data_IF_724593221569
#
_entry.id   IF_724593221569
#
_cell.length_a   1.000
_cell.length_b   1.000
_cell.length_c   1.000
_cell.angle_alpha   90.00
_cell.angle_beta   90.00
_cell.angle_gamma   90.00
#
_symmetry.space_group_name_H-M   'P 1'
#
loop_
_entity.id
_entity.type
_entity.pdbx_description
1 polymer ?
#
# COMPACT_ATOMS: atom_id res chain seq x y z
N UNK A 1 7.16 33.85 -5.70
CA UNK A 1 6.19 32.95 -5.77
C UNK A 1 5.01 33.59 -4.37
N UNK A 2 3.54 34.06 -4.45
CA UNK A 2 3.09 33.61 -3.67
C UNK A 2 3.34 32.37 -2.51
N UNK A 3 3.29 32.30 -1.04
CA UNK A 3 3.26 31.53 -0.11
C UNK A 3 1.79 31.05 -0.51
N UNK A 4 1.45 29.80 -1.35
CA UNK A 4 0.48 29.46 -1.17
C UNK A 4 0.17 29.00 0.38
N UNK A 5 -1.08 29.27 1.08
CA UNK A 5 -1.34 29.48 2.13
C UNK A 5 -2.44 28.07 2.27
N UNK A 6 -2.74 27.33 3.34
CA UNK A 6 -3.38 26.52 3.65
C UNK A 6 -5.30 27.08 3.49
N UNK A 7 -5.08 28.22 3.84
CA UNK A 7 -6.27 29.25 3.12
C UNK A 7 -6.94 29.52 1.96
N UNK A 8 -5.49 29.55 1.16
CA UNK A 8 -6.05 29.64 -0.43
C UNK A 8 -6.47 28.24 -0.85
N UNK A 9 -5.85 27.20 -0.31
CA UNK A 9 -6.49 25.78 -0.58
C UNK A 9 -8.06 25.39 -0.21
N UNK A 10 -8.44 26.00 0.90
CA UNK A 10 -9.62 26.22 1.15
C UNK A 10 -10.68 27.38 0.61
N UNK A 11 -9.90 28.66 -0.23
CA UNK A 11 -10.46 29.09 -1.04
C UNK A 11 -10.97 28.49 -2.10
N UNK A 12 -9.86 28.26 -2.79
CA UNK A 12 -10.09 27.64 -4.47
C UNK A 12 -10.91 26.07 -4.01
N UNK A 13 -11.14 25.38 -2.47
CA UNK A 13 -12.23 24.45 -2.83
C UNK A 13 -13.60 24.63 -2.61
N UNK A 14 -13.60 26.42 -1.81
CA UNK A 14 -14.97 26.60 -1.29
C UNK A 14 -15.60 27.14 -2.49
N UNK A 15 -14.84 26.96 -3.69
CA UNK A 15 -15.61 27.78 -4.37
C UNK A 15 -17.02 27.06 -5.49
N UNK A 16 -17.11 25.52 -5.08
CA UNK A 16 -17.29 24.88 -6.44
C UNK A 16 -17.79 23.63 -6.06
N UNK A 17 -17.56 23.25 -4.97
CA UNK A 17 -18.17 21.56 -4.52
C UNK A 17 -19.23 21.73 -4.04
N UNK A 18 -20.38 22.35 -4.55
CA UNK A 18 -21.61 21.72 -3.92
C UNK A 18 -22.45 20.48 -5.29
N UNK A 19 -21.75 19.76 -6.12
CA UNK A 19 -22.32 18.54 -6.62
C UNK A 19 -22.48 17.46 -6.22
N UNK A 20 -22.83 16.67 -6.39
CA UNK A 20 -23.46 15.32 -6.11
C UNK A 20 -22.95 14.71 -7.09
N UNK A 21 -21.56 14.04 -6.84
CA UNK A 21 -20.72 13.24 -7.37
C UNK A 21 -21.06 11.90 -8.03
N UNK A 22 -20.93 12.15 -9.31
CA UNK A 22 -20.85 11.18 -10.51
C UNK A 22 -20.09 11.73 -11.83
N UNK A 23 -19.56 11.67 -12.95
CA UNK A 23 -19.19 9.73 -13.19
C UNK A 23 -17.70 9.94 -13.84
N UNK A 24 -17.18 8.53 -14.41
CA UNK A 24 -17.98 7.74 -15.33
C UNK A 24 -17.31 6.74 -15.58
N UNK A 25 -18.26 5.56 -14.63
CA UNK A 25 -17.99 4.17 -14.81
C UNK A 25 -18.65 3.46 -13.70
N UNK A 26 -19.77 3.75 -13.80
CA UNK A 26 -20.98 2.65 -13.61
C UNK A 26 -20.62 1.45 -13.81
N UNK A 27 -19.51 0.53 -12.67
CA UNK A 27 -19.84 -1.18 -12.33
C UNK A 27 -20.86 -1.12 -12.40
N UNK A 28 -21.42 -1.67 -13.98
CA UNK A 28 -23.14 -2.32 -13.56
C UNK A 28 -23.93 -2.73 -12.35
N UNK A 29 -24.84 -1.97 -12.11
CA UNK A 29 -25.58 -2.02 -10.90
C UNK A 29 -24.49 -1.74 -9.66
N UNK A 30 -23.66 -0.67 -9.49
CA UNK A 30 -23.09 0.21 -8.49
C UNK A 30 -23.12 1.68 -8.31
N UNK A 31 -24.08 1.86 -7.18
CA UNK A 31 -24.50 3.09 -7.11
C UNK A 31 -23.67 3.71 -5.69
N UNK A 32 -23.02 4.23 -5.78
CA UNK A 32 -22.24 4.88 -4.67
C UNK A 32 -23.01 5.71 -4.13
N UNK A 33 -23.57 5.73 -2.99
CA UNK A 33 -24.22 7.06 -2.25
C UNK A 33 -23.84 8.37 -2.43
N UNK A 34 -24.27 9.65 -2.39
CA UNK A 34 -23.91 10.72 -2.50
C UNK A 34 -23.19 11.00 -1.54
N UNK A 35 -22.00 11.27 -1.77
CA UNK A 35 -20.90 11.41 -0.11
C UNK A 35 -21.46 13.07 -0.46
N UNK A 36 -21.32 13.55 0.97
CA UNK A 36 -20.59 15.08 0.74
C UNK A 36 -19.29 15.77 0.78
N UNK A 37 -18.47 15.21 -0.02
CA UNK A 37 -17.14 15.52 -0.71
C UNK A 37 -16.47 16.82 0.39
N UNK A 38 -17.09 17.94 0.32
CA UNK A 38 -16.74 19.22 0.87
C UNK A 38 -16.62 18.59 2.34
N UNK A 39 -17.23 18.27 2.82
CA UNK A 39 -17.23 18.41 4.77
C UNK A 39 -16.32 16.97 4.25
N UNK A 40 -16.28 16.35 4.22
CA UNK A 40 -15.12 14.92 4.26
C UNK A 40 -13.77 15.95 3.51
N UNK A 41 -13.88 16.13 2.66
CA UNK A 41 -12.06 17.21 2.64
C UNK A 41 -12.24 18.12 3.62
N UNK A 42 -13.00 18.84 4.09
CA UNK A 42 -12.63 19.92 4.93
C UNK A 42 -12.41 19.29 6.52
N UNK A 43 -12.50 18.20 6.71
CA UNK A 43 -11.94 17.43 7.41
C UNK A 43 -10.98 16.98 7.73
N UNK A 44 -10.55 16.02 6.35
CA UNK A 44 -8.95 15.78 6.11
C UNK A 44 -7.98 17.00 5.75
N UNK A 45 -8.50 17.75 5.40
CA UNK A 45 -7.73 18.99 5.55
C UNK A 45 -7.49 19.44 6.57
N UNK A 46 -8.38 19.47 7.87
CA UNK A 46 -8.10 19.78 9.36
C UNK A 46 -7.18 19.53 10.15
N UNK A 47 -7.66 17.67 10.11
CA UNK A 47 -6.75 16.67 10.43
C UNK A 47 -5.43 16.64 10.02
N UNK A 48 -4.58 16.86 8.37
CA UNK A 48 -3.65 17.47 7.98
C UNK A 48 -2.86 18.49 8.61
N UNK A 49 -3.41 19.26 8.56
CA UNK A 49 -3.19 20.89 9.05
C UNK A 49 -2.67 20.73 10.63
N UNK A 50 -3.49 20.17 10.91
CA UNK A 50 -3.82 20.20 12.86
C UNK A 50 -2.61 19.28 13.23
N UNK A 51 -1.71 18.06 12.27
CA UNK A 51 -0.81 17.51 12.98
C UNK A 51 0.53 18.14 11.50
N UNK A 52 0.59 19.11 11.25
CA UNK A 52 1.10 19.84 10.42
C UNK A 52 1.85 19.06 9.35
N UNK A 53 1.12 18.17 9.10
CA UNK A 53 1.36 17.30 7.45
C UNK A 53 1.34 17.88 6.28
N UNK A 54 0.81 19.21 5.92
CA UNK A 54 0.54 19.77 5.19
C UNK A 54 2.17 20.67 4.61
N UNK A 55 2.81 20.62 5.89
CA UNK A 55 4.42 22.17 5.58
C UNK A 55 5.25 20.95 5.76
N UNK A 56 4.66 19.46 5.16
CA UNK A 56 6.49 17.88 4.82
C UNK A 56 6.46 18.36 3.80
N UNK A 57 7.30 17.95 3.47
CA UNK A 57 8.20 18.20 2.04
C UNK A 57 8.40 16.94 1.40
N UNK A 58 8.33 17.10 0.41
CA UNK A 58 8.69 15.52 -0.87
C UNK A 58 10.18 15.61 -0.42
N UNK A 59 10.63 14.41 -2.10
CA UNK A 59 11.69 14.34 -2.31
C UNK A 59 12.62 15.27 -3.00
N UNK A 60 11.42 16.53 -3.42
CA UNK A 60 12.61 17.94 -3.99
C UNK A 60 11.99 18.82 -3.23
N UNK A 61 11.32 18.70 -2.13
CA UNK A 61 11.82 19.84 -1.42
C UNK A 61 10.25 20.72 -1.04
N UNK A 62 9.45 19.93 -2.25
CA UNK A 62 8.29 20.48 -1.88
C UNK A 62 7.14 20.27 -1.29
N UNK A 63 6.24 21.90 -0.26
CA UNK A 63 5.52 21.18 0.71
C UNK A 63 4.43 20.49 0.03
N UNK A 64 3.64 19.47 0.75
CA UNK A 64 2.39 18.96 0.56
C UNK A 64 1.13 19.72 0.03
N UNK A 65 0.85 20.88 0.79
CA UNK A 65 0.17 21.52 0.29
C UNK A 65 0.62 22.03 -1.53
N UNK A 66 2.29 22.04 -1.91
CA UNK A 66 1.32 22.57 -2.97
C UNK A 66 1.08 21.48 -4.58
N UNK A 67 1.51 20.59 -4.15
CA UNK A 67 0.72 18.74 -4.82
C UNK A 67 -0.78 18.54 -4.68
N UNK A 68 -1.13 19.50 -3.32
CA UNK A 68 -3.03 19.01 -3.23
C UNK A 68 -3.65 20.25 -4.49
N UNK A 69 -2.51 21.49 -4.04
CA UNK A 69 -2.98 23.07 -5.25
C UNK A 69 -2.88 22.43 -6.35
N UNK A 70 -1.29 21.88 -7.11
CA UNK A 70 -1.23 21.24 -8.53
C UNK A 70 -2.43 20.52 -8.99
N UNK A 71 -3.01 19.83 -8.08
CA UNK A 71 -4.32 18.99 -8.39
C UNK A 71 -5.77 20.02 -8.64
N UNK A 72 -5.45 20.46 -7.47
CA UNK A 72 -6.85 21.94 -7.72
C UNK A 72 -6.55 22.82 -9.45
N UNK A 73 -5.23 23.04 -9.30
CA UNK A 73 -5.48 24.24 -10.23
C UNK A 73 -4.71 23.74 -11.83
N UNK A 74 -3.84 22.81 -11.93
CA UNK A 74 -3.14 23.05 -13.00
C UNK A 74 -4.02 21.95 -14.26
N UNK A 75 -3.48 21.56 -15.18
CA UNK A 75 -4.03 20.55 -16.44
C UNK A 75 -3.59 19.31 -15.69
N UNK A 76 -4.89 18.97 -16.01
CA UNK A 76 -5.02 17.17 -15.74
C UNK A 76 -5.00 16.60 -16.56
N UNK A 77 -4.94 15.15 -16.99
CA UNK A 77 -5.25 14.06 -18.00
C UNK A 77 -6.77 14.59 -18.10
N UNK A 78 -7.17 14.72 -19.64
CA UNK A 78 -8.54 14.83 -19.80
C UNK A 78 -9.67 13.60 -18.84
N UNK A 79 -9.33 12.45 -18.59
CA UNK A 79 -9.87 12.00 -17.42
C UNK A 79 -10.44 12.73 -16.37
N UNK A 80 -9.28 13.18 -15.98
CA UNK A 80 -10.03 14.03 -14.20
C UNK A 80 -10.14 15.47 -15.05
N UNK A 81 -10.01 15.45 -16.05
CA UNK A 81 -9.89 17.51 -16.18
C UNK A 81 -11.60 18.34 -16.13
N UNK A 82 -12.81 17.25 -16.11
CA UNK A 82 -13.82 17.90 -15.62
C UNK A 82 -13.96 18.01 -14.23
N UNK A 83 -14.39 18.83 -13.65
CA UNK A 83 -14.58 19.06 -12.45
C UNK A 83 -14.78 18.53 -11.52
N UNK A 84 -15.69 17.34 -11.44
CA UNK A 84 -16.13 16.30 -10.38
C UNK A 84 -14.73 14.99 -10.64
N UNK A 85 -14.25 15.09 -12.03
CA UNK A 85 -13.25 14.18 -12.11
C UNK A 85 -12.20 14.48 -10.92
N UNK A 86 -11.70 15.88 -10.97
CA UNK A 86 -10.94 16.43 -10.29
C UNK A 86 -11.02 16.67 -8.77
N UNK A 87 -12.49 17.05 -8.68
CA UNK A 87 -12.63 17.19 -7.08
C UNK A 87 -12.81 15.49 -6.45
N UNK A 88 -13.35 14.57 -7.55
CA UNK A 88 -12.94 13.42 -6.82
C UNK A 88 -11.02 12.80 -6.65
N UNK A 89 -10.66 13.13 -7.37
CA UNK A 89 -9.14 12.86 -7.46
C UNK A 89 -8.84 12.95 -5.89
N UNK A 90 -9.05 14.40 -6.34
CA UNK A 90 -8.16 15.42 -4.85
C UNK A 90 -8.86 14.83 -3.44
N UNK A 91 -10.27 14.63 -3.64
CA UNK A 91 -11.11 14.01 -2.45
C UNK A 91 -10.10 12.98 -1.83
N UNK A 92 -10.31 11.85 -3.08
CA UNK A 92 -9.70 10.51 -2.27
C UNK A 92 -8.30 10.51 -1.77
N UNK A 93 -7.74 11.54 -2.68
CA UNK A 93 -6.33 11.73 -2.16
C UNK A 93 -5.91 12.34 -0.76
N UNK A 94 -6.85 13.54 -0.41
CA UNK A 94 -6.56 13.99 0.91
C UNK A 94 -7.27 13.14 1.69
N UNK A 95 -7.95 12.21 1.40
CA UNK A 95 -8.56 11.06 3.00
C UNK A 95 -8.03 10.15 2.41
N UNK A 96 -7.19 9.77 1.97
CA UNK A 96 -6.31 8.68 1.97
C UNK A 96 -4.97 9.50 2.88
N UNK A 97 -4.61 10.94 2.65
CA UNK A 97 -3.58 11.34 3.41
C UNK A 97 -3.77 11.02 4.93
N UNK A 98 -5.20 11.73 4.75
CA UNK A 98 -5.73 11.71 6.29
C UNK A 98 -5.95 10.09 7.01
N UNK A 99 -6.27 9.34 6.61
CA UNK A 99 -6.38 7.94 6.70
C UNK A 99 -5.50 6.75 5.58
N UNK A 100 -4.60 6.72 6.48
CA UNK A 100 -3.93 5.77 5.23
C UNK A 100 -4.40 4.15 5.80
N UNK A 101 -5.24 3.92 6.47
CA UNK A 101 -5.50 2.85 6.59
C UNK A 101 -6.63 2.38 5.31
N UNK A 102 -7.33 3.19 5.13
CA UNK A 102 -8.87 3.26 4.06
C UNK A 102 -7.93 2.67 3.05
N UNK A 103 -6.69 2.64 2.45
CA UNK A 103 -6.25 2.61 1.15
C UNK A 103 -6.32 0.80 0.96
N UNK A 104 -6.86 0.15 0.16
CA UNK A 104 -7.55 -1.00 0.04
C UNK A 104 -7.27 -1.14 -1.53
N UNK A 105 -6.95 -2.40 -2.12
CA UNK A 105 -6.69 -3.23 -3.31
C UNK A 105 -8.01 -3.73 -3.94
N UNK A 106 -9.20 -3.41 -3.34
CA UNK A 106 -10.43 -4.48 -3.09
C UNK A 106 -9.81 -5.93 -3.40
N UNK A 107 -10.50 -6.32 -4.64
CA UNK A 107 -9.79 -7.85 -4.73
C UNK A 107 -8.84 -8.46 -6.07
N UNK A 108 -8.22 -7.27 -6.29
CA UNK A 108 -6.96 -7.55 -6.74
C UNK A 108 -6.00 -8.07 -6.75
N UNK A 109 -4.71 -8.44 -7.38
CA UNK A 109 -3.41 -8.76 -7.03
C UNK A 109 -2.66 -8.09 -6.59
N UNK A 110 -3.04 -6.65 -6.26
CA UNK A 110 -1.97 -5.63 -6.22
C UNK A 110 -1.48 -5.71 -4.60
N UNK A 111 -1.96 -6.13 -3.87
CA UNK A 111 -1.31 -5.87 -2.01
C UNK A 111 -0.38 -5.47 -2.16
N UNK A 112 1.09 -6.05 -2.54
CA UNK A 112 2.46 -5.59 -2.23
C UNK A 112 2.34 -3.69 -2.98
N UNK A 113 1.50 -3.24 -4.21
CA UNK A 113 1.72 -2.07 -4.30
C UNK A 113 0.67 -0.80 -3.54
N UNK A 114 -0.33 -1.92 -2.99
CA UNK A 114 -1.05 -1.20 -2.06
C UNK A 114 -0.37 -0.88 -0.81
N UNK A 115 0.20 -1.86 0.17
CA UNK A 115 1.07 -2.14 1.15
C UNK A 115 2.03 -0.56 0.85
N UNK A 116 2.60 -0.74 -0.16
CA UNK A 116 3.78 1.02 -0.54
C UNK A 116 2.75 1.97 -0.69
N UNK A 117 1.52 2.33 -1.20
CA UNK A 117 0.89 3.65 -1.06
C UNK A 117 0.51 3.95 0.58
N UNK A 118 -0.44 3.05 1.79
CA UNK A 118 -0.23 2.81 2.54
C UNK A 118 1.36 3.06 3.44
N UNK A 119 2.10 2.79 3.25
CA UNK A 119 3.69 2.79 3.78
C UNK A 119 3.58 4.72 3.44
N UNK A 120 3.50 5.01 2.41
CA UNK A 120 3.73 6.39 1.86
C UNK A 120 2.87 7.27 2.08
N UNK A 121 1.60 7.17 2.34
CA UNK A 121 0.69 7.92 2.61
C UNK A 121 0.73 8.43 4.31
N UNK A 122 1.43 7.03 5.07
CA UNK A 122 1.44 7.00 6.50
C UNK A 122 3.15 7.96 6.62
N UNK A 123 4.16 7.91 5.96
CA UNK A 123 6.08 7.99 6.33
C UNK A 123 5.92 9.42 5.63
N UNK A 124 5.75 9.32 4.23
CA UNK A 124 5.58 10.60 3.59
C UNK A 124 4.95 10.86 2.32
N UNK A 125 3.76 11.39 3.57
CA UNK A 125 2.40 12.23 2.70
C UNK A 125 2.62 12.94 1.65
N UNK A 126 4.01 14.09 1.53
CA UNK A 126 4.49 15.05 0.71
C UNK A 126 4.60 14.65 -0.53
N UNK A 127 5.77 12.86 -0.89
CA UNK A 127 5.91 12.09 -1.58
C UNK A 127 4.70 11.25 -2.44
N UNK A 128 3.96 10.86 -1.18
CA UNK A 128 2.75 10.00 -2.03
C UNK A 128 1.51 10.98 -2.95
N UNK A 129 1.54 12.27 -2.37
CA UNK A 129 0.81 13.28 -3.42
C UNK A 129 1.54 13.65 -4.17
N UNK A 130 2.62 14.03 -4.46
CA UNK A 130 3.26 14.01 -5.68
C UNK A 130 3.42 13.31 -6.61
N UNK A 131 3.96 12.03 -6.60
CA UNK A 131 3.26 11.15 -7.20
C UNK A 131 2.66 10.88 -7.59
N UNK A 132 0.92 10.80 -7.25
CA UNK A 132 -0.63 11.37 -7.35
C UNK A 132 -0.39 12.33 -8.54
N UNK A 133 0.02 13.26 -7.77
CA UNK A 133 -0.43 14.56 -8.47
C UNK A 133 0.60 14.81 -10.06
N UNK A 134 1.39 13.61 -10.16
CA UNK A 134 2.35 13.96 -11.70
C UNK A 134 1.71 12.87 -12.39
N UNK A 135 0.97 11.21 -12.05
CA UNK A 135 0.45 10.56 -12.46
C UNK A 135 -1.01 10.71 -13.28
N UNK A 136 -1.59 12.00 -12.30
CA UNK A 136 -3.08 12.22 -12.65
C UNK A 136 -2.75 13.54 -13.49
N UNK A 137 -1.28 14.19 -13.98
CA UNK A 137 -1.25 15.27 -14.41
C UNK A 137 -1.18 14.72 -16.16
N UNK A 138 -1.38 15.88 -17.37
CA UNK A 138 -1.49 16.19 -18.60
C UNK A 138 -0.36 14.66 -19.19
N UNK A 139 0.80 14.53 -18.87
CA UNK A 139 1.87 13.98 -19.18
C UNK A 139 1.33 12.20 -18.36
N UNK A 140 0.76 12.05 -17.48
CA UNK A 140 0.09 10.63 -16.95
C UNK A 140 2.01 10.48 -16.15
N UNK A 141 2.69 11.05 -15.78
CA UNK A 141 4.32 10.43 -15.86
C UNK A 141 4.36 11.36 -14.62
N UNK A 142 5.73 10.16 -13.48
CA UNK A 142 5.81 11.63 -12.43
C UNK A 142 7.39 10.49 -11.84
N UNK A 143 8.69 11.17 -11.64
CA UNK A 143 10.03 10.90 -11.59
C UNK A 143 9.66 10.16 -10.28
N UNK A 144 10.73 8.64 -9.76
CA UNK A 144 10.89 8.30 -8.38
C UNK A 144 12.09 8.98 -8.14
N UNK A 145 12.34 9.01 -6.58
CA UNK A 145 13.67 8.92 -6.09
C UNK A 145 14.79 7.93 -6.52
N UNK A 146 14.52 7.14 -7.47
CA UNK A 146 16.03 6.25 -7.98
C UNK A 146 16.02 6.64 -9.01
N UNK A 147 15.14 7.81 -9.60
CA UNK A 147 15.45 8.75 -10.99
C UNK A 147 14.25 7.75 -12.18
N UNK A 148 13.89 6.33 -11.67
CA UNK A 148 12.95 5.56 -12.32
C UNK A 148 11.93 6.76 -12.34
N UNK A 149 10.76 5.86 -13.47
CA UNK A 149 9.23 7.10 -14.00
C UNK A 149 8.41 5.78 -13.09
N UNK A 150 7.07 6.21 -12.69
CA UNK A 150 6.05 5.62 -12.49
C UNK A 150 4.99 6.50 -14.16
N UNK A 151 4.60 5.49 -14.60
CA UNK A 151 3.54 6.35 -16.05
C UNK A 151 1.88 5.59 -15.62
N UNK A 152 0.94 6.22 -15.99
CA UNK A 152 -0.30 5.67 -15.99
C UNK A 152 -1.00 5.90 -17.57
N UNK A 153 -0.81 4.47 -18.25
CA UNK A 153 -1.55 4.24 -19.26
C UNK A 153 -2.96 4.25 -19.49
N UNK A 154 -3.64 4.82 -20.46
CA UNK A 154 -5.19 4.97 -20.64
C UNK A 154 -5.63 3.45 -19.94
N UNK A 155 -4.99 2.24 -20.55
CA UNK A 155 -5.92 1.22 -20.00
C UNK A 155 -6.13 0.68 -18.26
N UNK A 156 -4.96 1.92 -17.45
CA UNK A 156 -5.40 1.65 -15.95
C UNK A 156 -6.42 2.76 -15.63
N UNK A 157 -7.40 3.26 -16.27
CA UNK A 157 -8.16 4.17 -15.53
C UNK A 157 -9.65 3.24 -14.98
N UNK A 158 -9.77 2.12 -16.48
CA UNK A 158 -11.14 1.66 -16.42
C UNK A 158 -11.25 0.64 -15.46
N UNK A 159 -12.32 0.69 -14.51
CA UNK A 159 -13.03 0.03 -13.46
C UNK A 159 -13.17 -1.34 -13.29
N UNK A 160 -13.02 -1.89 -12.95
CA UNK A 160 -13.48 -3.37 -12.96
C UNK A 160 -13.82 -3.83 -11.73
N UNK A 161 -14.92 -5.42 -12.11
CA UNK A 161 -15.89 -5.75 -10.80
C UNK A 161 -15.20 -5.64 -9.42
N UNK A 162 -13.31 -6.24 -10.08
CA UNK A 162 -12.75 -6.58 -8.56
C UNK A 162 -12.43 -5.29 -8.17
N UNK A 163 -12.99 -4.05 -8.14
CA UNK A 163 -11.97 -2.87 -7.39
C UNK A 163 -13.54 -2.72 -6.09
N UNK A 164 -13.83 -3.46 -5.59
CA UNK A 164 -14.46 -2.94 -4.44
C UNK A 164 -14.03 -2.11 -3.56
N UNK A 165 -14.25 -1.18 -2.65
CA UNK A 165 -13.69 -0.32 -1.83
C UNK A 165 -12.56 0.87 -2.85
N UNK A 166 -11.73 0.11 -3.41
CA UNK A 166 -10.47 0.46 -4.11
C UNK A 166 -10.59 1.37 -5.04
N UNK A 167 -10.70 3.00 -4.38
CA UNK A 167 -10.59 3.65 -5.05
C UNK A 167 -9.60 4.32 -6.40
N UNK A 168 -10.68 5.35 -7.48
CA UNK A 168 -9.78 5.80 -8.20
C UNK A 168 -7.90 6.64 -8.12
N UNK A 169 -7.93 6.66 -7.25
CA UNK A 169 -6.33 6.88 -6.86
C UNK A 169 -5.27 6.21 -6.52
N UNK A 170 -6.32 5.28 -5.67
CA UNK A 170 -5.51 3.96 -5.73
C UNK A 170 -5.29 3.01 -6.33
N UNK A 171 -6.41 3.17 -7.43
CA UNK A 171 -6.28 2.31 -9.06
C UNK A 171 -5.13 2.96 -9.97
N UNK A 172 -4.76 4.30 -10.13
CA UNK A 172 -3.79 4.61 -10.68
C UNK A 172 -2.29 4.09 -10.12
N UNK A 173 -1.99 4.62 -8.94
CA UNK A 173 -1.10 4.68 -8.13
C UNK A 173 -0.28 2.93 -8.17
N UNK A 174 -1.33 2.18 -7.50
CA UNK A 174 -1.49 1.04 -7.71
C UNK A 174 -0.61 0.02 -8.77
N UNK A 175 -1.68 0.46 -9.86
CA UNK A 175 -1.19 -0.06 -11.18
C UNK A 175 -0.03 0.42 -11.96
N UNK A 176 0.20 1.40 -11.49
CA UNK A 176 1.90 2.44 -12.28
C UNK A 176 3.04 1.63 -11.77
N UNK A 177 2.74 1.38 -9.96
CA UNK A 177 3.49 0.69 -8.89
C UNK A 177 3.57 -0.90 -9.40
N UNK A 178 2.45 -1.59 -10.36
CA UNK A 178 2.89 -3.25 -10.70
C UNK A 178 3.63 -3.05 -12.12
N UNK A 179 3.47 -2.15 -13.16
CA UNK A 179 4.18 -2.13 -14.51
C UNK A 179 5.76 -1.19 -14.38
N UNK A 180 6.09 -0.50 -13.13
CA UNK A 180 7.24 -0.31 -13.02
C UNK A 180 8.38 -0.95 -12.30
N UNK A 181 7.44 -1.92 -11.27
CA UNK A 181 8.12 -2.90 -11.03
C UNK A 181 8.69 -4.10 -11.94
N UNK A 182 8.20 -4.38 -12.78
CA UNK A 182 8.53 -5.55 -13.85
C UNK A 182 9.16 -4.91 -15.62
N UNK A 183 10.20 -4.23 -15.33
CA UNK A 183 10.27 -3.59 -16.80
C UNK A 183 10.19 -4.31 -18.15
N UNK A 184 9.92 -5.62 -17.74
CA UNK A 184 10.03 -6.20 -19.25
C UNK A 184 8.47 -7.00 -19.13
N UNK A 185 7.26 -6.71 -18.42
CA UNK A 185 6.49 -6.89 -18.70
C UNK A 185 5.23 -6.05 -18.56
N UNK A 186 4.14 -6.04 -19.21
CA UNK A 186 3.04 -5.24 -19.36
C UNK A 186 1.95 -5.69 -18.20
N UNK A 187 1.39 -4.65 -17.16
CA UNK A 187 0.36 -5.00 -16.22
C UNK A 187 -1.03 -4.25 -16.77
N UNK A 188 -1.82 -5.23 -17.03
CA UNK A 188 -3.44 -4.74 -17.34
C UNK A 188 -4.16 -5.10 -16.01
N UNK A 189 -5.04 -3.87 -15.67
CA UNK A 189 -5.45 -3.46 -14.81
C UNK A 189 -7.25 -4.44 -14.72
N UNK A 190 -7.67 -4.85 -15.93
CA UNK A 190 -8.92 -5.21 -16.11
C UNK A 190 -9.01 -6.88 -15.19
N UNK A 191 -7.75 -7.22 -16.58
CA UNK A 191 -7.58 -8.65 -16.27
C UNK A 191 -6.87 -9.03 -15.23
N UNK A 192 -6.58 -7.79 -14.14
CA UNK A 192 -5.17 -8.45 -13.06
C UNK A 192 -4.22 -9.41 -12.89
N UNK A 193 -3.00 -8.90 -14.24
CA UNK A 193 -2.15 -9.92 -14.68
C UNK A 193 -1.25 -9.17 -15.45
N UNK A 194 0.34 -9.21 -15.34
CA UNK A 194 1.63 -8.65 -15.97
C UNK A 194 1.41 -10.00 -17.04
N UNK A 195 1.87 -9.58 -18.49
CA UNK A 195 1.94 -9.94 -19.50
C UNK A 195 3.60 -10.07 -19.88
N UNK A 196 3.21 -10.86 -20.80
CA UNK A 196 4.74 -11.38 -21.51
C UNK A 196 4.58 -11.82 -23.16
N UNK A 197 3.80 -10.60 -23.85
CA UNK A 197 3.51 -10.58 -24.83
C UNK A 197 1.54 -11.34 -24.59
N UNK A 198 1.50 -12.42 -25.37
CA UNK A 198 0.13 -12.54 -25.01
C UNK A 198 -0.08 -13.60 -23.38
N UNK A 199 0.94 -13.72 -22.97
CA UNK A 199 0.94 -14.99 -21.92
C UNK A 199 0.76 -14.24 -20.67
N UNK A 200 -0.13 -14.43 -19.40
CA UNK A 200 -0.59 -13.66 -18.47
C UNK A 200 0.31 -14.71 -17.50
N UNK A 201 1.28 -13.92 -17.03
CA UNK A 201 2.45 -14.84 -15.97
C UNK A 201 2.03 -14.70 -14.66
N UNK A 202 1.02 -13.60 -14.00
CA UNK A 202 0.23 -13.64 -12.70
C UNK A 202 0.34 -12.18 -12.34
N UNK A 203 -0.92 -12.05 -11.17
CA UNK A 203 -1.37 -10.82 -10.78
C UNK A 203 -0.10 -9.87 -9.73
N UNK A 204 0.72 -10.75 -8.89
CA UNK A 204 1.06 -10.27 -7.97
C UNK A 204 2.92 -9.78 -8.02
N UNK A 205 3.49 -9.14 -7.23
CA UNK A 205 5.10 -8.79 -7.01
C UNK A 205 6.08 -10.00 -6.47
N UNK A 206 7.08 -10.84 -7.33
CA UNK A 206 7.93 -11.53 -6.79
C UNK A 206 9.12 -10.11 -5.48
N UNK A 207 9.06 -11.07 -4.91
CA UNK A 207 10.49 -10.48 -3.85
C UNK A 207 10.64 -9.51 -4.39
N UNK A 208 11.65 -9.76 -5.49
CA UNK A 208 12.95 -8.62 -6.44
C UNK A 208 12.24 -7.80 -6.51
N UNK A 209 10.95 -7.78 -7.64
CA UNK A 209 10.05 -6.63 -7.87
C UNK A 209 9.28 -6.14 -6.81
N UNK A 210 8.79 -6.30 -5.90
CA UNK A 210 8.43 -5.52 -4.60
C UNK A 210 9.64 -5.11 -4.41
N UNK A 211 10.92 -5.45 -3.90
CA UNK A 211 12.31 -4.32 -3.76
C UNK A 211 12.64 -3.46 -4.26
N UNK A 212 12.55 -3.92 -5.94
CA UNK A 212 12.79 -2.42 -6.73
C UNK A 212 11.96 -1.28 -6.26
N UNK A 213 11.00 -1.58 -6.32
CA UNK A 213 9.31 -0.79 -6.40
C UNK A 213 9.68 0.21 -5.02
N UNK A 214 10.08 -0.72 -3.46
CA UNK A 214 10.28 -0.23 -2.13
C UNK A 214 11.98 0.87 -2.64
N UNK A 215 12.65 0.13 -3.02
CA UNK A 215 14.02 1.26 -3.59
C UNK A 215 13.80 2.30 -4.14
N UNK A 216 12.93 2.47 -5.56
CA UNK A 216 12.68 3.06 -5.91
C UNK A 216 11.95 4.68 -5.25
N UNK A 217 10.90 4.36 -5.06
CA UNK A 217 9.46 5.30 -4.11
C UNK A 217 10.53 5.63 -2.58
N UNK A 218 11.34 5.26 -2.10
CA UNK A 218 11.57 5.30 -0.79
C UNK A 218 13.10 6.28 -0.98
N UNK A 219 13.77 5.53 -2.00
CA UNK A 219 15.11 6.61 -2.04
C UNK A 219 16.21 5.49 -0.99
N UNK A 220 15.80 4.08 -0.45
CA UNK A 220 16.44 3.85 0.34
C UNK A 220 16.63 2.36 0.29
N UNK A 221 18.06 1.38 0.92
CA UNK A 221 17.76 0.05 0.79
C UNK A 221 17.32 -0.51 1.93
N UNK A 222 16.46 -1.38 1.44
CA UNK A 222 15.89 -2.39 1.76
C UNK A 222 16.39 -3.97 1.99
N UNK A 223 15.79 -4.77 2.95
CA UNK A 223 15.85 -6.04 2.49
C UNK A 223 14.99 -6.88 2.67
N UNK A 224 15.46 -8.34 2.14
CA UNK A 224 14.31 -9.07 2.46
C UNK A 224 15.10 -10.23 2.92
N UNK A 225 14.17 -10.82 3.92
CA UNK A 225 14.26 -12.13 4.76
C UNK A 225 13.55 -13.14 4.46
N UNK A 226 13.51 -14.12 3.99
CA UNK A 226 12.12 -15.49 3.58
C UNK A 226 12.29 -16.60 3.82
N UNK A 227 11.63 -17.46 3.65
CA UNK A 227 11.72 -18.62 4.26
C UNK A 227 13.22 -19.64 3.65
N UNK A 228 13.26 -19.23 2.15
CA UNK A 228 14.61 -19.67 1.35
C UNK A 228 15.71 -19.18 2.50
N UNK A 229 16.19 -18.31 3.24
CA UNK A 229 17.32 -17.94 4.18
C UNK A 229 17.36 -18.63 4.98
N UNK A 230 16.09 -19.46 5.68
CA UNK A 230 15.75 -20.19 6.90
C UNK A 230 16.17 -21.33 6.48
N UNK A 231 15.81 -21.82 5.26
CA UNK A 231 16.78 -23.30 4.53
C UNK A 231 18.06 -23.21 4.20
N UNK A 232 18.56 -22.26 3.66
CA UNK A 232 19.58 -21.72 3.88
C UNK A 232 20.93 -22.02 5.08
N UNK A 233 20.58 -21.52 6.05
CA UNK A 233 20.60 -21.15 7.55
C UNK A 233 21.01 -22.89 8.25
N UNK A 234 19.02 -23.43 7.56
CA UNK A 234 19.33 -24.85 8.59
C UNK A 234 20.56 -25.39 7.61
N UNK A 235 20.81 -25.47 6.25
CA UNK A 235 21.63 -25.92 5.63
C UNK A 235 23.19 -26.33 5.96
N UNK A 236 23.54 -24.73 5.72
CA UNK A 236 24.64 -24.36 7.03
C UNK A 236 25.04 -25.10 7.72
N UNK A 237 24.34 -25.26 8.76
CA UNK A 237 24.26 -25.76 10.47
C UNK A 237 24.28 -26.99 10.30
N UNK A 238 23.71 -27.98 9.44
CA UNK A 238 23.95 -28.94 9.06
C UNK A 238 25.19 -29.46 8.74
N UNK A 239 25.85 -28.61 7.87
CA UNK A 239 27.53 -28.54 7.46
C UNK A 239 28.59 -28.74 8.56
N UNK A 240 28.18 -28.12 9.82
CA UNK A 240 28.67 -27.55 10.78
C UNK A 240 29.22 -26.24 10.80
N UNK A 241 28.78 -25.61 9.73
CA UNK A 241 29.12 -24.10 9.60
C UNK A 241 27.93 -23.13 10.64
N UNK A 242 28.74 -22.50 11.37
CA UNK A 242 28.02 -21.47 12.10
C UNK A 242 27.48 -19.96 11.04
N UNK A 243 26.00 -20.41 12.01
CA UNK A 243 24.74 -19.32 11.39
C UNK A 243 24.58 -17.68 11.85
N UNK A 244 25.49 -18.28 12.87
CA UNK A 244 25.15 -16.85 14.01
C UNK A 244 25.45 -15.65 12.88
N UNK A 245 25.91 -15.24 12.17
CA UNK A 245 26.19 -14.22 10.89
C UNK A 245 25.14 -14.20 10.15
N UNK A 246 24.12 -15.27 9.68
CA UNK A 246 23.20 -15.61 8.21
C UNK A 246 22.06 -14.75 9.07
N UNK A 247 21.12 -14.43 8.75
CA UNK A 247 20.29 -14.06 8.44
C UNK A 247 18.97 -14.85 8.62
N UNK A 248 17.92 -15.31 9.58
CA UNK A 248 16.91 -16.94 9.38
C UNK A 248 15.49 -16.06 9.79
N UNK A 249 15.05 -16.35 8.97
CA UNK A 249 13.03 -16.22 8.70
C UNK A 249 12.43 -16.45 10.63
N UNK A 250 12.69 -17.57 10.33
CA UNK A 250 11.71 -18.36 12.08
C UNK A 250 12.93 -17.82 12.97
N UNK A 251 13.95 -17.52 12.78
CA UNK A 251 14.70 -17.40 13.96
C UNK A 251 14.55 -16.14 14.43
N UNK A 252 14.71 -14.91 13.40
CA UNK A 252 14.96 -13.46 13.52
C UNK A 252 13.92 -12.93 13.50
N UNK A 253 12.64 -13.28 12.76
CA UNK A 253 11.06 -12.65 12.09
C UNK A 253 11.28 -11.42 12.83
N UNK A 254 10.32 -12.05 13.80
CA UNK A 254 9.75 -11.36 15.06
C UNK A 254 10.27 -10.38 15.86
N UNK A 255 11.87 -10.51 15.80
CA UNK A 255 12.84 -9.79 16.49
C UNK A 255 13.02 -8.13 15.59
N UNK A 256 13.19 -8.52 14.34
CA UNK A 256 13.11 -7.39 12.86
C UNK A 256 11.78 -6.92 13.35
N UNK A 257 10.94 -7.34 13.08
CA UNK A 257 9.44 -6.52 13.25
C UNK A 257 9.15 -5.86 14.59
N UNK A 258 9.70 -6.13 15.63
CA UNK A 258 9.41 -5.56 17.42
C UNK A 258 10.71 -4.31 16.78
N UNK A 259 11.49 -4.84 16.65
CA UNK A 259 12.90 -3.88 17.14
C UNK A 259 12.24 -2.24 15.89
N UNK A 260 11.92 -3.34 14.40
CA UNK A 260 11.67 -1.89 13.70
C UNK A 260 10.32 -0.83 14.04
N UNK A 261 9.06 -1.90 14.74
CA UNK A 261 7.89 -0.83 14.42
C UNK A 261 8.19 -0.03 15.59
N UNK A 262 8.45 -0.69 17.16
CA UNK A 262 9.47 -0.09 18.43
C UNK A 262 10.01 1.63 18.04
N UNK A 263 10.70 1.77 16.66
CA UNK A 263 11.71 2.81 16.24
C UNK A 263 10.41 3.66 15.48
N UNK A 264 9.20 2.96 14.67
CA UNK A 264 8.40 3.43 14.64
C UNK A 264 8.42 3.67 12.74
N UNK A 265 9.21 2.28 12.61
CA UNK A 265 9.40 1.81 11.65
C UNK A 265 8.26 0.95 11.29
N UNK A 266 7.28 0.94 10.05
CA UNK A 266 6.73 -0.49 9.72
C UNK A 266 7.04 -1.57 8.74
N UNK A 267 7.05 -2.58 9.29
CA UNK A 267 7.61 -3.48 8.08
C UNK A 267 6.90 -4.58 6.96
N UNK A 268 7.26 -5.15 6.26
CA UNK A 268 6.58 -5.41 5.19
C UNK A 268 6.31 -6.85 5.13
N UNK A 269 5.24 -7.62 5.67
CA UNK A 269 5.45 -9.06 5.58
C UNK A 269 4.46 -9.79 4.38
N UNK A 270 4.66 -10.67 3.63
CA UNK A 270 4.15 -11.45 2.93
C UNK A 270 3.35 -13.12 4.37
N UNK A 271 2.39 -13.31 4.17
CA UNK A 271 1.76 -14.06 5.15
C UNK A 271 1.28 -15.43 3.77
N UNK A 272 1.64 -16.47 3.81
CA UNK A 272 1.46 -17.93 3.24
C UNK A 272 0.19 -18.66 3.79
N UNK A 273 -1.29 -18.54 3.08
CA UNK A 273 -2.20 -18.99 3.42
C UNK A 273 -1.93 -20.11 3.01
N UNK A 274 -2.99 -21.60 4.30
CA UNK A 274 -2.82 -22.76 3.60
C UNK A 274 -3.70 -23.09 2.49
N UNK A 275 -4.76 -22.13 2.56
CA UNK A 275 -6.03 -21.91 1.23
C UNK A 275 -6.41 -20.22 1.65
N UNK A 276 -6.79 -20.15 0.32
CA UNK A 276 -7.37 -19.20 0.14
C UNK A 276 -9.12 -19.57 -0.42
N UNK A 277 -10.01 -18.61 -0.40
CA UNK A 277 -11.27 -18.78 -0.75
C UNK A 277 -11.42 -18.07 -2.20
N UNK A 278 -11.45 -18.45 -3.30
CA UNK A 278 -11.11 -17.42 -4.60
C UNK A 278 -12.02 -16.35 -4.72
N UNK A 279 -11.42 -15.31 -4.47
CA UNK A 279 -12.11 -14.04 -4.69
C UNK A 279 -12.99 -13.59 -6.43
N UNK A 280 -12.15 -14.11 -7.29
CA UNK A 280 -12.74 -14.15 -8.52
C UNK A 280 -14.61 -15.04 -8.91
N UNK A 281 -15.56 -14.90 -8.32
CA UNK A 281 -16.98 -15.83 -8.42
C UNK A 281 -17.63 -15.45 -9.89
N UNK A 282 -16.50 -16.21 -10.94
CA UNK A 282 -17.26 -16.43 -12.16
C UNK A 282 -16.32 -17.38 -13.26
N UNK A 283 -15.22 -17.96 -12.43
CA UNK A 283 -14.11 -18.91 -12.89
C UNK A 283 -14.91 -20.05 -12.52
N UNK A 284 -15.47 -21.27 -12.18
CA UNK A 284 -15.95 -22.39 -11.41
C UNK A 284 -14.73 -23.10 -10.91
N UNK A 285 -13.05 -22.47 -10.71
CA UNK A 285 -12.02 -22.92 -10.62
C UNK A 285 -11.95 -23.06 -9.22
N UNK A 286 -10.67 -24.16 -8.37
CA UNK A 286 -10.71 -24.99 -7.40
C UNK A 286 -10.29 -23.46 -6.38
N UNK A 287 -10.23 -23.69 -5.09
CA UNK A 287 -10.03 -22.84 -4.16
C UNK A 287 -8.50 -22.27 -4.90
N UNK A 288 -7.56 -21.24 -4.54
CA UNK A 288 -6.03 -21.16 -4.39
C UNK A 288 -5.61 -21.82 -3.28
N UNK A 289 -4.97 -22.69 -3.93
CA UNK A 289 -4.18 -23.53 -2.39
C UNK A 289 -2.86 -22.27 -2.07
N UNK A 290 -2.52 -22.17 -1.26
CA UNK A 290 -0.85 -21.11 -0.62
C UNK A 290 -0.54 -20.35 -1.56
N UNK A 291 -2.01 -18.87 -1.73
CA UNK A 291 -1.89 -17.64 -1.71
C UNK A 291 -1.05 -16.84 -1.01
N UNK A 292 0.08 -15.76 -1.44
CA UNK A 292 0.64 -15.21 -0.81
C UNK A 292 -0.10 -14.04 -0.88
N UNK A 293 -0.27 -13.18 0.58
CA UNK A 293 -0.37 -11.95 0.62
C UNK A 293 0.44 -10.70 1.69
N UNK A 294 0.61 -9.40 0.68
CA UNK A 294 0.91 -8.71 1.85
C UNK A 294 0.69 -7.97 2.59
N UNK A 295 1.41 -7.89 3.84
CA UNK A 295 0.67 -7.11 5.02
C UNK A 295 1.40 -5.83 5.22
N UNK A 296 0.71 -4.48 5.73
CA UNK A 296 1.69 -3.96 6.47
C UNK A 296 2.00 -3.81 7.93
N UNK A 297 2.65 -4.53 8.79
CA UNK A 297 2.90 -5.12 10.03
C UNK A 297 3.79 -3.63 10.75
N UNK A 298 2.74 -2.76 11.71
CA UNK A 298 2.62 -1.85 12.46
C UNK A 298 3.30 -1.75 13.61
N UNK A 299 2.38 -2.61 14.66
CA UNK A 299 3.41 -3.07 16.17
C UNK A 299 3.02 -4.97 16.69
N UNK A 300 4.20 -5.34 17.13
CA UNK A 300 3.97 -6.18 17.99
C UNK A 300 4.01 -5.57 19.36
N UNK A 301 2.43 -6.34 20.00
CA UNK A 301 1.89 -5.91 21.18
C UNK A 301 2.51 -7.21 22.24
N UNK A 302 4.11 -7.53 22.87
CA UNK A 302 4.58 -8.72 23.53
C UNK A 302 3.42 -9.30 24.38
N UNK A 303 2.15 -8.04 25.44
CA UNK A 303 2.08 -8.13 26.28
C UNK A 303 0.61 -9.40 26.30
N UNK A 304 0.10 -9.01 25.06
CA UNK A 304 -1.48 -9.52 24.58
C UNK A 304 -1.06 -10.55 23.68
N UNK A 305 0.87 -10.85 23.38
CA UNK A 305 0.85 -11.65 22.40
C UNK A 305 -0.03 -11.49 20.94
N UNK A 306 -0.09 -10.42 20.19
CA UNK A 306 -0.89 -10.05 18.94
C UNK A 306 0.34 -9.27 18.31
N UNK A 307 0.26 -9.44 16.72
CA UNK A 307 0.67 -8.73 16.04
C UNK A 307 -0.37 -7.54 15.36
N UNK A 308 0.19 -6.20 15.30
CA UNK A 308 -1.19 -5.84 14.90
C UNK A 308 -0.63 -5.16 13.10
N UNK A 309 -1.06 -5.01 12.26
CA UNK A 309 -1.10 -4.69 10.70
C UNK A 309 -2.09 -4.23 10.18
N UNK A 310 -1.91 -3.46 8.68
CA UNK A 310 -2.94 -3.27 7.69
C UNK A 310 -3.03 -3.59 7.05
N UNK A 311 -3.87 -4.89 6.57
CA UNK A 311 -4.56 -5.33 5.37
C UNK A 311 -4.92 -4.36 4.36
N UNK A 312 -4.50 -4.64 3.10
CA UNK A 312 -5.02 -4.24 1.77
C UNK A 312 -5.81 -5.00 0.95
N UNK A 313 -6.77 -5.72 1.95
CA UNK A 313 -7.71 -6.58 1.47
C UNK A 313 -8.78 -5.98 2.01
N UNK A 314 -10.50 -5.77 1.10
CA UNK A 314 -11.36 -5.38 1.89
C UNK A 314 -11.80 -5.66 3.29
N UNK A 315 -11.85 -5.66 4.72
CA UNK A 315 -11.83 -5.86 5.64
C UNK A 315 -13.08 -6.81 6.02
N UNK A 316 -14.31 -6.57 5.03
CA UNK A 316 -15.71 -7.06 5.14
C UNK A 316 -15.55 -8.35 4.35
N UNK A 317 -14.91 -8.75 3.67
CA UNK A 317 -14.16 -10.41 3.21
C UNK A 317 -13.53 -10.85 3.88
N UNK A 318 -14.13 -12.53 4.38
CA UNK A 318 -13.61 -13.11 5.33
C UNK A 318 -12.63 -14.11 4.18
N UNK A 319 -11.29 -13.70 3.90
CA UNK A 319 -10.76 -14.25 3.54
C UNK A 319 -9.16 -14.85 4.00
N UNK A 320 -9.16 -14.75 5.44
CA UNK A 320 -8.14 -15.45 6.44
C UNK A 320 -9.08 -17.08 6.71
N UNK A 321 -8.65 -18.40 6.00
CA UNK A 321 -8.70 -19.75 6.25
C UNK A 321 -7.32 -19.53 7.22
N UNK A 322 -7.23 -20.89 8.91
CA UNK A 322 -6.23 -20.77 9.14
C UNK A 322 -5.86 -20.05 10.47
N UNK A 323 -6.17 -18.56 10.32
CA UNK A 323 -5.38 -18.15 11.45
C UNK A 323 -6.66 -16.87 12.14
N UNK A 324 -6.62 -16.94 13.43
CA UNK A 324 -7.03 -16.23 14.35
C UNK A 324 -7.10 -14.93 13.96
N UNK A 325 -7.82 -14.15 12.89
CA UNK A 325 -7.46 -12.63 12.84
C UNK A 325 -8.72 -11.79 13.41
N UNK A 326 -8.46 -10.60 13.82
CA UNK A 326 -9.38 -10.07 14.03
C UNK A 326 -9.44 -8.73 13.53
N UNK A 327 -10.39 -7.94 13.23
CA UNK A 327 -10.32 -6.59 12.49
C UNK A 327 -10.80 -5.81 13.36
N UNK A 328 -9.55 -4.82 13.78
CA UNK A 328 -10.59 -3.86 14.41
C UNK A 328 -11.00 -2.88 14.09
N UNK A 329 -11.30 -2.38 12.81
CA UNK A 329 -11.95 -1.30 12.13
C UNK A 329 -11.95 -1.57 11.26
N UNK A 330 -13.23 -0.16 10.17
CA UNK A 330 -13.48 -0.61 8.97
C UNK A 330 -12.69 -0.41 7.72
N UNK A 331 -11.28 0.14 8.03
CA UNK A 331 -10.45 0.15 6.85
C UNK A 331 -8.94 -0.90 7.00
N UNK A 332 -9.33 -2.53 7.29
CA UNK A 332 -8.57 -3.44 7.46
C UNK A 332 -7.44 -2.77 8.41
N UNK A 333 -7.56 -2.67 9.51
CA UNK A 333 -6.95 -2.81 10.94
C UNK A 333 -7.15 -3.65 11.64
N UNK A 334 -6.27 -4.92 11.47
CA UNK A 334 -6.19 -5.91 11.86
C UNK A 334 -5.33 -6.58 12.72
N UNK A 335 -5.48 -7.86 13.52
CA UNK A 335 -4.66 -8.11 14.35
C UNK A 335 -5.15 -9.49 14.27
N UNK A 336 -3.70 -10.51 14.94
CA UNK A 336 -3.38 -11.97 14.98
C UNK A 336 -2.24 -12.72 15.92
N UNK A 337 -2.87 -13.57 16.51
CA UNK A 337 -1.60 -14.04 17.60
C UNK A 337 -0.62 -14.44 16.79
N UNK A 338 1.07 -13.89 17.93
CA UNK A 338 2.09 -14.10 17.35
C UNK A 338 2.62 -15.48 16.66
N UNK A 339 1.75 -16.26 17.48
CA UNK A 339 2.43 -17.72 17.13
C UNK A 339 1.80 -18.13 15.67
N UNK A 340 0.21 -17.69 15.12
CA UNK A 340 -0.22 -17.51 13.82
C UNK A 340 0.75 -16.50 12.85
N UNK A 341 1.09 -15.61 12.84
CA UNK A 341 1.51 -14.49 12.38
C UNK A 341 3.29 -15.19 11.88
N UNK A 342 3.92 -15.93 13.19
CA UNK A 342 5.74 -16.74 12.83
C UNK A 342 5.24 -17.65 12.14
N UNK A 343 3.86 -18.45 12.25
CA UNK A 343 3.63 -19.60 11.37
C UNK A 343 3.36 -19.57 9.93
N UNK A 344 2.65 -18.31 9.71
CA UNK A 344 2.04 -17.77 8.50
C UNK A 344 3.04 -17.21 6.87
N UNK A 345 3.88 -17.04 8.10
CA UNK A 345 5.43 -15.78 8.01
C UNK A 345 5.97 -16.27 6.60
N UNK A 346 6.37 -15.56 5.33
CA UNK A 346 6.78 -16.29 4.43
C UNK A 346 7.71 -15.16 3.63
N UNK A 347 8.01 -14.34 3.84
CA UNK A 347 8.64 -12.93 3.62
C UNK A 347 8.88 -11.79 4.85
N UNK A 348 9.85 -10.89 4.94
CA UNK A 348 9.60 -9.82 5.61
C UNK A 348 10.69 -8.86 4.79
N UNK A 349 10.20 -7.60 4.15
CA UNK A 349 11.35 -6.80 3.45
C UNK A 349 11.02 -5.51 5.25
N UNK A 350 12.49 -5.20 5.34
CA UNK A 350 12.75 -4.56 6.85
C UNK A 350 13.85 -3.76 6.16
N UNK A 351 14.31 -2.37 6.89
CA UNK A 351 15.52 -1.30 6.96
C UNK A 351 16.68 -2.05 7.83
N UNK A 352 17.74 -2.74 7.33
CA UNK A 352 18.56 -3.18 7.76
C UNK A 352 19.57 -2.56 9.06
N UNK A 353 19.56 -0.99 9.04
CA UNK A 353 20.03 -0.14 9.88
C UNK A 353 18.88 0.06 11.01
N UNK A 354 17.79 -0.76 10.85
CA UNK A 354 16.89 -0.96 12.31
C UNK A 354 17.09 -1.99 13.12
N UNK A 355 17.61 -3.01 12.80
CA UNK A 355 18.04 -4.51 13.29
C UNK A 355 19.02 -5.02 13.93
N UNK A 356 19.08 -4.26 15.39
CA UNK A 356 20.84 -4.62 15.93
C UNK A 356 20.53 -6.15 16.31
N UNK A 357 21.03 -7.30 15.99
CA UNK A 357 21.51 -8.81 16.09
C UNK A 357 21.49 -8.93 17.79
N UNK A 358 22.69 -7.87 18.30
CA UNK A 358 23.34 -7.75 19.67
C UNK A 358 22.17 -7.71 20.92
N UNK A 359 20.86 -7.57 20.51
CA UNK A 359 19.98 -7.28 21.47
C UNK A 359 18.81 -8.90 21.71
N UNK A 360 19.04 -8.66 22.97
CA UNK A 360 18.19 -10.40 23.33
C UNK A 360 16.90 -10.25 22.36
N UNK A 361 16.47 -11.48 22.54
CA UNK A 361 14.93 -11.73 21.76
C UNK A 361 14.04 -11.27 22.91
N UNK A 362 12.88 -10.77 22.30
CA UNK A 362 11.35 -10.29 23.35
C UNK A 362 11.69 -11.54 23.83
N UNK A 363 11.14 -11.69 25.48
CA UNK A 363 10.72 -12.52 25.72
C UNK A 363 9.43 -12.95 25.72
N UNK A 364 8.65 -13.87 24.82
CA UNK A 364 6.78 -13.74 24.24
C UNK A 364 6.85 -14.80 25.94
N UNK A 365 6.05 -13.99 26.86
CA UNK A 365 5.81 -14.34 28.09
C UNK A 365 5.07 -15.62 27.71
N UNK A 366 5.65 -16.33 28.58
CA UNK A 366 5.28 -18.15 28.42
C UNK A 366 4.01 -18.12 29.38
N UNK A 367 2.85 -18.07 28.38
CA UNK A 367 1.41 -18.55 28.80
C UNK A 367 1.80 -19.81 28.95
N UNK A 368 1.37 -20.02 29.94
CA UNK A 368 1.33 -21.53 30.60
C UNK A 368 0.16 -21.72 30.71
#
# INVERSE_FOLDING_TARGET
MSAVTVESLFEELAGTIEQWTVPPSRIPGWTEPPRPWRATIDDALRVLSGDGRLARVDALGHPLVESLVAIATRPLWSFFAAEEGRNRALGELVQNLANPGRINQGLKGTCAATCVEIYLAMKDPAEYARLVAGLISASGRVTLRSGGELVCDEDILLPSAGERGRNPISRIFQAACMEFAYPDLDYDNIMDCHFKGEECIGGGLEMGAFERLLVAVTGKPWKTLSTQHAMMAKALAKLGISTEGVADLARDGLSIVEQSTRKGEPVFATIVLPAVTSFQGNTGGEPIRHAEHKILVLSVDGAEGVVHYDDPIDPHERWFEGANVRIEDEYGRCSMPIADFERLLGDLSYREELWDRSLPRPMVGNQG
#
